data_IF_491481565353
#
_entry.id   IF_491481565353
#
_cell.length_a   1.000
_cell.length_b   1.000
_cell.length_c   1.000
_cell.angle_alpha   90.00
_cell.angle_beta   90.00
_cell.angle_gamma   90.00
#
_symmetry.space_group_name_H-M   'P 1'
#
loop_
_entity.id
_entity.type
_entity.pdbx_description
1 polymer ?
#
# COMPACT_ATOMS: atom_id res chain seq x y z
N UNK A 1 -5.98 -14.65 24.35
CA UNK A 1 -4.65 -15.36 23.70
C UNK A 1 -5.55 -15.40 22.62
N UNK A 2 -6.50 -16.01 22.55
CA UNK A 2 -7.00 -16.49 21.31
C UNK A 2 -7.49 -15.69 20.08
N UNK A 3 -8.22 -14.56 20.91
CA UNK A 3 -8.71 -13.22 20.42
C UNK A 3 -7.76 -12.68 19.55
N UNK A 4 -6.81 -12.28 20.24
CA UNK A 4 -5.51 -11.71 19.54
C UNK A 4 -4.89 -12.50 18.52
N UNK A 5 -4.80 -13.95 18.53
CA UNK A 5 -4.39 -14.33 17.57
C UNK A 5 -5.11 -14.34 16.45
N UNK A 6 -6.62 -14.68 16.52
CA UNK A 6 -7.76 -13.89 15.47
C UNK A 6 -7.45 -12.88 14.86
N UNK A 7 -6.89 -11.58 15.78
CA UNK A 7 -7.10 -10.35 14.87
C UNK A 7 -5.81 -10.13 14.25
N UNK A 8 -4.80 -10.97 14.79
CA UNK A 8 -3.34 -11.18 14.04
C UNK A 8 -3.85 -11.49 12.89
N UNK A 9 -4.32 -12.51 12.63
CA UNK A 9 -4.63 -13.08 11.24
C UNK A 9 -5.37 -12.30 10.63
N UNK A 10 -6.07 -11.49 11.12
CA UNK A 10 -7.08 -10.73 10.15
C UNK A 10 -5.97 -9.34 9.99
N UNK A 11 -5.20 -8.66 10.24
CA UNK A 11 -4.28 -8.18 9.88
C UNK A 11 -3.35 -8.94 9.20
N UNK A 12 -2.94 -9.88 8.98
CA UNK A 12 -1.88 -10.02 7.97
C UNK A 12 -2.62 -10.84 6.63
N UNK A 13 -3.75 -11.12 7.12
CA UNK A 13 -5.19 -11.46 6.05
C UNK A 13 -5.32 -9.97 4.69
N UNK A 14 -5.36 -9.20 5.81
CA UNK A 14 -5.78 -7.66 5.06
C UNK A 14 -4.51 -6.99 4.43
N UNK A 15 -3.58 -7.39 4.82
CA UNK A 15 -2.27 -6.61 4.69
C UNK A 15 -0.88 -7.10 3.76
N UNK A 16 -1.31 -8.81 4.23
CA UNK A 16 0.06 -9.20 3.80
C UNK A 16 1.02 -9.56 4.69
N UNK A 17 1.52 -8.18 5.01
CA UNK A 17 2.68 -7.90 5.49
C UNK A 17 2.37 -6.74 6.36
N UNK A 18 2.56 -7.14 8.25
CA UNK A 18 2.25 -6.72 9.31
C UNK A 18 3.36 -6.33 9.69
N UNK A 19 3.58 -4.85 9.87
CA UNK A 19 4.61 -4.16 10.86
C UNK A 19 4.05 -3.04 12.20
N UNK A 20 4.73 -2.20 12.46
CA UNK A 20 4.74 -1.51 13.36
C UNK A 20 3.94 -0.49 13.30
N UNK A 21 4.32 0.78 11.79
CA UNK A 21 3.79 1.71 11.58
C UNK A 21 2.85 1.48 10.62
N UNK A 22 2.44 0.12 10.10
CA UNK A 22 1.23 -0.12 9.72
C UNK A 22 -0.11 -0.11 10.87
N UNK A 23 0.12 -1.22 11.58
CA UNK A 23 -0.86 -1.25 12.83
C UNK A 23 -1.14 -0.04 13.59
N UNK A 24 -0.31 1.21 13.44
CA UNK A 24 -0.62 2.22 14.17
C UNK A 24 -1.49 3.33 13.41
N UNK A 25 -2.05 3.11 12.49
CA UNK A 25 -2.95 3.68 11.26
C UNK A 25 -4.34 3.12 11.28
N UNK A 26 -4.48 1.41 11.83
CA UNK A 26 -5.73 1.37 12.39
C UNK A 26 -6.56 1.62 13.32
N UNK A 27 -7.46 2.08 13.73
CA UNK A 27 -8.49 2.84 14.45
C UNK A 27 -9.03 2.13 16.01
N UNK A 28 -8.93 0.56 15.98
CA UNK A 28 -8.83 0.18 16.90
C UNK A 28 -7.61 -0.69 16.97
N UNK A 29 -6.45 -0.94 16.59
CA UNK A 29 -5.41 -1.91 17.03
C UNK A 29 -4.95 -1.96 18.16
N UNK A 30 -4.47 -2.75 18.91
CA UNK A 30 -4.13 -3.05 20.07
C UNK A 30 -2.83 -2.58 20.40
N UNK A 31 -2.18 -2.22 20.83
CA UNK A 31 -0.42 -1.72 21.13
C UNK A 31 0.07 -2.75 20.58
N UNK A 32 1.24 -1.99 19.78
CA UNK A 32 2.41 -3.31 18.92
C UNK A 32 2.73 -4.10 19.94
N UNK A 33 3.49 -3.61 21.42
CA UNK A 33 4.09 -4.63 21.83
C UNK A 33 3.05 -5.85 22.50
N UNK A 34 1.59 -5.94 22.32
CA UNK A 34 0.97 -6.73 22.62
C UNK A 34 0.58 -7.86 21.63
N UNK A 35 0.44 -7.21 20.39
CA UNK A 35 0.05 -7.75 18.94
C UNK A 35 1.62 -8.88 18.48
N UNK A 36 2.87 -7.77 19.36
CA UNK A 36 4.20 -8.21 18.21
C UNK A 36 4.39 -10.02 19.22
N UNK A 37 4.39 -9.96 20.35
CA UNK A 37 3.76 -11.36 21.87
C UNK A 37 3.45 -12.55 20.40
N UNK A 38 2.62 -11.88 20.27
CA UNK A 38 1.59 -13.25 19.90
C UNK A 38 2.41 -13.24 18.22
N UNK A 39 2.49 -12.42 17.73
CA UNK A 39 3.25 -12.84 15.91
C UNK A 39 4.51 -13.83 16.02
N UNK A 40 5.35 -13.63 17.67
CA UNK A 40 6.62 -14.07 17.78
C UNK A 40 6.08 -15.52 17.95
N UNK A 41 4.89 -15.64 19.48
CA UNK A 41 4.52 -17.25 19.20
C UNK A 41 3.66 -18.02 18.34
N UNK A 42 3.41 -17.46 17.03
CA UNK A 42 2.97 -17.62 16.13
C UNK A 42 3.91 -18.52 15.07
N UNK A 43 4.95 -17.69 15.18
CA UNK A 43 6.86 -17.33 14.69
C UNK A 43 6.97 -18.74 14.96
N UNK A 44 6.86 -18.90 16.18
CA UNK A 44 7.46 -20.42 16.33
C UNK A 44 6.62 -21.78 16.61
N UNK A 45 5.68 -21.24 16.26
CA UNK A 45 4.70 -22.42 15.53
C UNK A 45 4.66 -22.57 14.10
N UNK A 46 5.32 -22.16 13.56
CA UNK A 46 4.89 -22.18 11.92
C UNK A 46 4.76 -21.51 11.30
N UNK A 47 3.58 -20.26 11.67
CA UNK A 47 2.29 -20.21 10.93
C UNK A 47 2.87 -19.03 10.42
N UNK A 48 3.48 -18.33 10.54
CA UNK A 48 4.33 -17.02 10.39
C UNK A 48 5.22 -16.90 10.07
N UNK A 49 6.00 -15.79 9.50
CA UNK A 49 7.19 -15.96 8.88
C UNK A 49 8.00 -14.22 9.86
N UNK A 50 8.61 -14.17 10.43
CA UNK A 50 9.40 -12.92 10.94
C UNK A 50 10.17 -12.47 9.95
N UNK A 51 10.31 -11.31 9.61
CA UNK A 51 11.99 -10.59 8.71
C UNK A 51 11.37 -9.49 8.61
N UNK A 52 12.59 -9.20 7.16
CA UNK A 52 12.49 -7.33 6.75
C UNK A 52 11.78 -7.75 5.00
N UNK A 53 10.77 -7.44 4.66
CA UNK A 53 10.31 -8.08 3.44
C UNK A 53 10.01 -6.63 2.76
N UNK A 54 9.61 -5.78 3.41
CA UNK A 54 9.62 -4.22 2.82
C UNK A 54 10.58 -3.14 3.31
N UNK A 55 11.28 -2.53 1.90
CA UNK A 55 12.60 -1.61 2.32
C UNK A 55 11.79 -0.56 2.60
N UNK A 56 12.57 -0.05 3.92
CA UNK A 56 12.21 1.59 4.07
C UNK A 56 11.44 1.87 4.84
N UNK A 57 10.82 0.50 5.69
CA UNK A 57 10.33 0.85 6.38
C UNK A 57 10.81 -0.31 8.35
N UNK A 58 10.86 0.24 8.99
CA UNK A 58 11.72 -0.11 10.02
C UNK A 58 11.10 -1.35 10.89
N UNK A 59 11.78 -1.64 12.03
CA UNK A 59 11.03 -2.83 12.76
C UNK A 59 11.03 -4.41 12.33
N UNK A 60 10.52 -4.76 13.22
CA UNK A 60 9.85 -6.28 12.87
C UNK A 60 8.88 -6.45 12.04
N UNK A 61 8.74 -7.28 11.09
CA UNK A 61 7.75 -7.56 10.34
C UNK A 61 7.67 -9.05 9.72
N UNK A 62 5.70 -9.21 9.91
CA UNK A 62 6.05 -10.58 9.72
C UNK A 62 4.11 -10.54 8.93
N UNK A 63 4.61 -11.69 8.09
CA UNK A 63 3.90 -11.99 6.95
C UNK A 63 3.64 -13.86 7.15
N UNK A 64 2.59 -14.19 5.92
CA UNK A 64 2.04 -15.81 6.44
C UNK A 64 3.41 -15.94 5.48
N UNK A 65 3.92 -17.50 5.31
CA UNK A 65 5.18 -18.45 4.57
C UNK A 65 4.70 -18.25 3.06
N UNK A 66 3.38 -18.49 2.55
CA UNK A 66 3.11 -17.70 1.84
C UNK A 66 2.70 -16.75 0.83
N UNK A 67 2.71 -15.71 1.28
CA UNK A 67 2.68 -14.01 0.88
C UNK A 67 4.13 -14.29 1.18
N UNK A 68 5.14 -14.54 1.63
CA UNK A 68 6.34 -14.31 1.60
C UNK A 68 7.29 -14.84 0.14
N UNK A 69 6.64 -15.74 -0.27
CA UNK A 69 6.87 -16.66 -1.68
C UNK A 69 6.32 -15.74 -2.56
N UNK A 70 4.67 -15.53 -2.70
CA UNK A 70 4.26 -14.83 -3.37
C UNK A 70 4.90 -13.25 -4.01
N UNK A 71 5.86 -12.86 -2.66
CA UNK A 71 6.56 -11.30 -2.99
C UNK A 71 7.54 -11.92 -3.85
N UNK A 72 8.09 -13.09 -3.58
CA UNK A 72 9.51 -13.48 -4.29
C UNK A 72 9.02 -13.80 -5.75
N UNK A 73 8.31 -14.65 -5.90
CA UNK A 73 7.46 -14.76 -7.43
C UNK A 73 7.15 -13.08 -8.23
N UNK A 74 6.32 -12.17 -7.21
CA UNK A 74 6.36 -11.17 -7.27
C UNK A 74 7.26 -10.30 -8.03
N UNK A 75 8.86 -10.25 -7.30
CA UNK A 75 9.56 -9.55 -8.08
C UNK A 75 10.24 -9.95 -8.60
N UNK A 76 10.26 -11.60 -9.11
CA UNK A 76 10.62 -11.84 -10.50
C UNK A 76 10.00 -11.56 -11.46
N UNK A 77 8.42 -11.48 -11.24
CA UNK A 77 7.93 -11.37 -12.31
C UNK A 77 8.36 -9.71 -12.76
N UNK A 78 8.06 -9.07 -12.02
CA UNK A 78 8.53 -7.35 -12.49
C UNK A 78 9.46 -7.26 -13.31
N UNK A 79 10.27 -8.07 -12.96
CA UNK A 79 12.07 -8.26 -13.59
C UNK A 79 12.24 -8.44 -15.01
N UNK A 80 11.36 -9.11 -15.59
CA UNK A 80 10.77 -9.99 -16.42
C UNK A 80 9.89 -9.53 -16.94
N UNK A 81 8.81 -8.63 -16.75
CA UNK A 81 7.34 -8.45 -17.25
C UNK A 81 7.78 -6.97 -18.42
N UNK A 82 7.44 -6.47 -19.34
CA UNK A 82 7.96 -5.50 -20.12
C UNK A 82 7.07 -4.24 -19.79
N UNK A 83 5.76 -4.51 -19.31
CA UNK A 83 4.84 -3.07 -18.77
C UNK A 83 4.20 -3.63 -18.03
N UNK A 84 4.14 -2.90 -16.60
CA UNK A 84 3.63 -2.90 -15.59
C UNK A 84 2.23 -1.94 -15.68
N UNK A 85 1.01 -2.36 -15.00
CA UNK A 85 -0.24 -1.79 -15.10
C UNK A 85 -0.37 -0.50 -14.14
N UNK A 86 -0.75 0.42 -14.24
CA UNK A 86 -1.25 1.51 -13.79
C UNK A 86 -2.15 1.68 -12.70
N UNK A 87 -2.47 2.04 -11.54
CA UNK A 87 -2.98 2.24 -10.55
C UNK A 87 -3.12 3.79 -9.90
N UNK A 88 -4.55 4.52 -10.32
CA UNK A 88 -4.78 5.43 -9.62
C UNK A 88 -5.65 5.22 -8.27
N UNK A 89 -4.74 5.95 -7.05
CA UNK A 89 -5.61 6.04 -5.67
C UNK A 89 -6.07 7.19 -5.39
N UNK A 90 -6.87 7.74 -4.53
CA UNK A 90 -7.30 8.35 -3.61
C UNK A 90 -6.34 8.52 -2.81
N UNK A 91 -6.12 9.85 -2.38
CA UNK A 91 -4.57 9.88 -0.88
C UNK A 91 -5.55 9.53 0.05
N UNK A 92 -6.94 9.37 0.42
CA UNK A 92 -7.82 9.32 1.37
C UNK A 92 -7.99 7.53 1.41
N UNK A 93 -7.47 7.12 0.52
CA UNK A 93 -8.10 5.97 0.60
C UNK A 93 -7.09 5.01 1.36
N UNK A 94 -7.83 3.75 1.97
CA UNK A 94 -6.41 3.09 3.03
C UNK A 94 -5.50 2.37 2.55
N UNK A 95 -6.03 1.49 1.04
CA UNK A 95 -4.55 1.10 0.70
C UNK A 95 -3.56 1.78 -0.24
N UNK A 96 -3.74 3.20 -0.15
CA UNK A 96 -2.64 4.24 -0.35
C UNK A 96 -1.80 4.51 0.95
N UNK A 97 -0.40 3.72 0.84
CA UNK A 97 0.31 3.40 1.89
C UNK A 97 1.64 4.59 1.55
N UNK A 98 1.53 5.10 0.68
CA UNK A 98 2.77 6.46 0.45
C UNK A 98 3.45 7.04 1.66
N UNK A 99 2.92 7.43 2.55
CA UNK A 99 3.17 8.30 3.72
C UNK A 99 4.15 7.20 4.61
N UNK A 100 3.69 5.77 4.16
CA UNK A 100 4.41 4.75 5.34
C UNK A 100 5.79 4.31 4.78
N UNK A 101 5.88 4.38 2.74
CA UNK A 101 6.41 3.82 2.20
C UNK A 101 7.78 5.05 1.51
N UNK A 102 7.41 6.25 1.46
CA UNK A 102 8.20 7.60 1.00
C UNK A 102 8.05 8.65 2.45
N UNK A 103 9.31 8.15 3.23
CA UNK A 103 9.32 9.24 4.49
C UNK A 103 9.60 10.66 3.85
N UNK A 104 10.82 10.51 2.36
CA UNK A 104 10.95 11.95 1.98
C UNK A 104 9.72 12.80 1.47
N UNK A 105 8.66 12.38 1.34
CA UNK A 105 7.64 13.31 0.52
C UNK A 105 5.96 12.76 1.62
N UNK A 106 5.13 13.71 1.88
CA UNK A 106 4.10 13.01 2.39
C UNK A 106 3.39 13.96 1.64
N UNK A 107 1.97 13.05 1.66
CA UNK A 107 0.62 12.95 0.74
C UNK A 107 -0.55 13.61 1.49
N UNK A 108 -1.00 14.94 1.81
CA UNK A 108 -2.32 14.72 2.95
C UNK A 108 -3.55 14.20 2.31
N UNK A 109 -4.03 13.51 3.50
CA UNK A 109 -5.16 12.58 3.19
C UNK A 109 -6.36 13.41 2.57
N UNK A 110 -6.45 14.39 1.44
CA UNK A 110 -7.74 15.06 0.70
C UNK A 110 -8.16 14.12 -0.12
N UNK A 111 -9.45 14.41 -0.87
CA UNK A 111 -9.98 13.53 -1.48
C UNK A 111 -9.70 14.26 -2.77
N UNK A 112 -8.87 15.15 -2.78
CA UNK A 112 -8.68 16.17 -4.25
C UNK A 112 -7.54 15.54 -4.41
N UNK A 113 -6.17 14.77 -3.69
CA UNK A 113 -5.08 14.46 -3.56
C UNK A 113 -5.16 13.15 -4.56
N UNK A 114 -3.86 12.74 -5.01
CA UNK A 114 -4.00 11.51 -5.89
C UNK A 114 -2.56 10.65 -5.54
N UNK A 115 -2.48 9.52 -5.51
CA UNK A 115 -1.21 8.98 -6.24
C UNK A 115 -1.55 8.32 -7.71
N UNK A 116 -1.01 8.07 -8.56
CA UNK A 116 -0.36 6.93 -9.55
C UNK A 116 0.98 6.06 -9.45
N UNK A 117 0.49 4.63 -9.45
CA UNK A 117 1.24 3.79 -8.89
C UNK A 117 1.51 2.90 -10.53
N UNK A 118 2.95 2.50 -11.04
CA UNK A 118 3.10 1.55 -11.67
C UNK A 118 3.62 0.36 -11.07
N UNK A 119 2.87 -0.68 -11.26
CA UNK A 119 3.03 -1.89 -10.71
C UNK A 119 3.30 -1.89 -9.57
N UNK A 120 2.90 -0.87 -8.81
CA UNK A 120 3.13 -0.74 -7.02
C UNK A 120 4.18 0.21 -6.86
N UNK A 121 5.02 0.87 -7.66
CA UNK A 121 6.02 2.00 -7.13
C UNK A 121 5.24 3.36 -7.55
N UNK A 122 4.98 4.28 -6.92
CA UNK A 122 4.82 5.53 -7.25
C UNK A 122 5.49 6.14 -7.95
N UNK A 123 4.79 7.12 -8.74
CA UNK A 123 5.33 7.39 -10.60
C UNK A 123 5.17 8.96 -9.61
N UNK A 124 3.49 9.69 -9.63
CA UNK A 124 3.10 10.71 -9.66
C UNK A 124 2.59 11.46 -8.76
N UNK A 125 2.52 12.39 -7.91
CA UNK A 125 0.94 12.43 -7.19
C UNK A 125 0.73 13.65 -7.38
N UNK A 126 -0.64 14.21 -7.27
CA UNK A 126 -1.56 15.13 -7.55
C UNK A 126 -1.99 15.63 -6.34
N UNK A 127 -1.44 16.99 -5.86
CA UNK A 127 -1.36 17.58 -4.61
C UNK A 127 -2.26 19.07 -4.85
N UNK A 128 -3.07 19.48 -4.31
CA UNK A 128 -3.87 20.63 -4.39
C UNK A 128 -4.20 20.86 -6.01
N UNK A 129 -4.26 20.27 -7.00
CA UNK A 129 -4.44 20.38 -8.18
C UNK A 129 -3.34 20.48 -8.90
N UNK A 130 -2.04 20.59 -8.52
CA UNK A 130 -0.85 20.11 -9.14
C UNK A 130 -0.30 19.06 -9.36
N UNK A 131 0.45 18.55 -10.37
CA UNK A 131 1.36 17.29 -10.52
C UNK A 131 2.51 17.40 -10.12
N UNK A 132 3.51 16.76 -9.29
CA UNK A 132 4.46 16.29 -9.10
C UNK A 132 4.93 14.95 -9.29
N UNK A 133 5.79 14.76 -10.30
CA UNK A 133 6.72 13.36 -10.37
C UNK A 133 7.75 13.08 -9.46
N UNK A 134 7.43 11.82 -8.90
CA UNK A 134 8.49 11.42 -8.07
C UNK A 134 9.35 10.38 -8.46
N UNK A 135 9.46 10.39 -10.13
CA UNK A 135 10.73 9.85 -10.68
C UNK A 135 11.32 10.49 -12.05
N UNK A 136 11.95 10.20 -12.35
CA UNK A 136 12.22 11.11 -14.15
C UNK A 136 11.08 10.12 -15.26
N UNK A 137 10.64 11.17 -15.96
CA UNK A 137 9.53 10.44 -16.48
C UNK A 137 10.20 11.67 -17.89
N UNK A 138 9.67 10.39 -19.37
CA UNK A 138 10.10 11.71 -20.53
C UNK A 138 8.85 12.83 -20.82
N UNK A 139 8.69 13.69 -21.07
CA UNK A 139 8.06 14.91 -21.64
C UNK A 139 6.39 14.08 -22.11
N UNK A 140 6.71 12.60 -23.03
CA UNK A 140 5.54 12.14 -23.92
C UNK A 140 4.58 11.38 -22.37
N UNK A 141 5.51 11.24 -21.89
CA UNK A 141 4.76 10.15 -20.50
C UNK A 141 4.07 11.43 -19.44
N UNK A 142 4.72 12.32 -19.19
CA UNK A 142 4.13 13.14 -18.14
C UNK A 142 2.75 14.31 -18.42
N UNK A 143 2.50 14.36 -19.84
CA UNK A 143 1.14 14.19 -20.04
C UNK A 143 -0.12 13.48 -20.00
N UNK A 144 0.43 11.85 -20.30
CA UNK A 144 -0.37 10.87 -19.68
C UNK A 144 -0.17 10.69 -18.63
N UNK A 145 0.44 10.45 -17.96
CA UNK A 145 0.43 10.41 -16.10
C UNK A 145 -0.39 11.37 -15.58
N UNK A 146 -0.46 13.04 -15.70
CA UNK A 146 -1.06 13.88 -15.62
C UNK A 146 -2.73 13.45 -15.65
N UNK A 147 -2.65 13.01 -17.35
CA UNK A 147 -4.66 12.70 -17.68
C UNK A 147 -4.53 11.66 -16.74
N UNK A 148 -3.85 10.21 -16.25
CA UNK A 148 -4.16 9.41 -15.53
C UNK A 148 -4.84 10.02 -13.97
N UNK A 149 -4.10 10.96 -13.32
CA UNK A 149 -4.27 11.37 -12.39
C UNK A 149 -5.78 12.21 -12.27
N UNK A 150 -6.03 13.27 -13.31
CA UNK A 150 -7.26 13.87 -13.26
C UNK A 150 -8.25 12.90 -13.59
N UNK A 151 -8.26 12.04 -14.30
CA UNK A 151 -9.18 11.18 -14.32
C UNK A 151 -9.82 10.62 -13.34
N UNK A 152 -11.19 10.82 -12.87
CA UNK A 152 -11.89 9.81 -12.18
C UNK A 152 -12.25 9.09 -12.78
N UNK A 153 -11.84 7.57 -12.76
CA UNK A 153 -12.43 6.35 -13.45
C UNK A 153 -13.69 6.08 -12.28
N UNK A 154 -14.60 5.87 -12.28
CA UNK A 154 -15.92 5.82 -11.49
C UNK A 154 -16.32 4.20 -12.48
N UNK A 155 -16.38 3.29 -11.68
CA UNK A 155 -17.38 2.58 -11.91
C UNK A 155 -18.56 2.86 -12.88
N UNK A 156 -18.82 2.05 -14.03
CA UNK A 156 -20.47 2.27 -14.28
C UNK A 156 -21.33 2.33 -14.00
N UNK A 157 -21.68 1.65 -12.97
CA UNK A 157 -22.77 1.17 -11.48
C UNK A 157 -22.72 2.41 -10.64
N UNK A 158 -21.55 3.09 -10.13
CA UNK A 158 -21.27 4.01 -9.86
C UNK A 158 -22.04 5.66 -10.28
N UNK A 159 -21.74 5.61 -11.17
CA UNK A 159 -22.10 6.91 -12.34
C UNK A 159 -23.48 7.80 -11.84
N UNK A 160 -24.65 6.90 -11.44
CA UNK A 160 -25.78 7.58 -11.65
C UNK A 160 -25.96 8.03 -9.96
N UNK A 161 -25.15 7.49 -8.60
CA UNK A 161 -25.12 8.23 -7.69
C UNK A 161 -24.23 9.50 -7.85
N UNK A 162 -23.42 9.72 -8.66
CA UNK A 162 -22.50 11.14 -8.80
C UNK A 162 -22.68 12.20 -8.96
N UNK A 163 -24.10 12.41 -9.32
CA UNK A 163 -24.49 13.51 -10.15
C UNK A 163 -23.79 13.84 -11.29
N UNK A 164 -24.67 14.86 -12.42
CA UNK A 164 -24.01 15.27 -13.41
C UNK A 164 -23.10 16.75 -12.91
N UNK A 165 -22.03 16.97 -13.04
CA UNK A 165 -21.14 18.30 -12.23
C UNK A 165 -20.49 18.73 -13.47
#
# INVERSE_FOLDING_TARGET
EEQLERLALLYLQRWGVVFRALIDKETLAPPWRILLVTLRKMELRGNVRGGRFVAGVGGEQFAFPETVDSLRKFKRSRETAATAPFYCLAATDPANLINLTMPTRKLPRLASNRVLYRGGVPIAVMESGETHFLREVSADQQWQFQQMLTKRVFPPRLRSYLGTR
#
